data_IF_348261391432
#
_entry.id   IF_348261391432
#
_cell.length_a   1.000
_cell.length_b   1.000
_cell.length_c   1.000
_cell.angle_alpha   90.00
_cell.angle_beta   90.00
_cell.angle_gamma   90.00
#
_symmetry.space_group_name_H-M   'P 1'
#
loop_
_entity.id
_entity.type
_entity.pdbx_description
1 polymer ?
#
# COMPACT_ATOMS: atom_id res chain seq x y z
N UNK A 1 -55.31 -18.39 -6.88
CA UNK A 1 -55.30 -18.34 -5.07
C UNK A 1 -57.14 -17.60 -4.89
N UNK A 2 -57.76 -17.09 -5.19
CA UNK A 2 -58.62 -16.54 -4.78
C UNK A 2 -60.03 -17.67 -5.66
N UNK A 3 -59.76 -18.37 -6.96
CA UNK A 3 -60.32 -19.20 -7.66
C UNK A 3 -60.43 -20.47 -6.47
N UNK A 4 -59.52 -20.51 -5.78
CA UNK A 4 -59.59 -21.83 -4.42
C UNK A 4 -60.41 -21.29 -3.39
N UNK A 5 -60.35 -20.09 -2.66
CA UNK A 5 -61.04 -20.01 -1.93
C UNK A 5 -62.26 -19.97 -2.25
N UNK A 6 -62.90 -19.58 -3.71
CA UNK A 6 -64.21 -19.60 -3.63
C UNK A 6 -64.56 -21.19 -4.31
N UNK A 7 -63.65 -21.93 -4.79
CA UNK A 7 -64.15 -23.35 -4.70
C UNK A 7 -64.25 -24.34 -2.96
N UNK A 8 -63.39 -23.67 -1.90
CA UNK A 8 -63.67 -24.99 -0.70
C UNK A 8 -64.93 -23.95 -0.11
N UNK A 9 -65.22 -22.43 -0.36
CA UNK A 9 -66.87 -22.06 0.16
C UNK A 9 -67.71 -23.03 -0.64
N UNK A 10 -67.81 -23.29 -2.16
CA UNK A 10 -68.56 -23.40 -2.87
C UNK A 10 -68.82 -25.30 -2.05
N UNK A 11 -67.94 -25.98 -2.30
CA UNK A 11 -67.86 -27.13 -1.99
C UNK A 11 -68.30 -27.03 -0.42
N UNK A 12 -67.63 -26.74 0.43
CA UNK A 12 -68.82 -26.35 1.65
C UNK A 12 -69.96 -25.88 2.28
N UNK A 13 -70.36 -25.46 1.00
CA UNK A 13 -71.93 -24.93 1.18
C UNK A 13 -72.51 -26.66 0.49
N UNK A 14 -72.14 -26.60 -0.57
CA UNK A 14 -72.89 -28.42 -1.04
C UNK A 14 -72.68 -29.20 0.09
N UNK A 15 -71.37 -29.63 0.57
CA UNK A 15 -71.71 -30.59 1.22
C UNK A 15 -72.13 -30.96 2.20
N UNK A 16 -72.41 -29.67 3.60
CA UNK A 16 -73.51 -29.25 4.46
C UNK A 16 -74.64 -29.60 4.61
N UNK A 17 -75.03 -29.68 2.92
CA UNK A 17 -76.33 -30.23 2.53
C UNK A 17 -77.06 -31.47 3.09
N UNK A 18 -75.77 -32.68 2.35
CA UNK A 18 -75.90 -33.77 2.59
C UNK A 18 -75.45 -34.66 3.63
N UNK A 19 -75.11 -34.18 5.15
CA UNK A 19 -74.78 -35.18 6.21
C UNK A 19 -76.06 -34.88 7.01
N UNK A 20 -75.98 -36.25 7.30
CA UNK A 20 -77.07 -36.04 8.73
C UNK A 20 -76.67 -35.36 10.45
N UNK A 21 -77.63 -35.11 10.99
CA UNK A 21 -77.36 -34.14 11.96
C UNK A 21 -76.12 -34.43 13.14
N UNK A 22 -76.13 -35.52 13.13
CA UNK A 22 -75.49 -36.55 14.25
C UNK A 22 -73.39 -35.65 13.81
N UNK A 23 -73.70 -36.21 12.68
CA UNK A 23 -72.53 -36.33 11.68
C UNK A 23 -71.64 -35.07 11.20
N UNK A 24 -72.45 -33.88 11.48
CA UNK A 24 -72.96 -32.48 11.16
C UNK A 24 -71.49 -31.56 12.25
N UNK A 25 -71.21 -32.02 13.10
CA UNK A 25 -70.83 -31.62 14.78
C UNK A 25 -69.30 -31.96 14.14
N UNK A 26 -68.98 -33.56 13.88
CA UNK A 26 -67.35 -34.12 13.47
C UNK A 26 -66.82 -33.38 12.48
N UNK A 27 -67.69 -32.95 11.42
CA UNK A 27 -67.10 -32.34 10.32
C UNK A 27 -66.92 -31.08 9.79
N UNK A 28 -67.80 -30.61 11.33
CA UNK A 28 -67.46 -28.91 11.14
C UNK A 28 -65.82 -28.38 12.05
N UNK A 29 -66.04 -29.33 12.97
CA UNK A 29 -64.68 -29.65 14.00
C UNK A 29 -63.81 -29.71 12.85
N UNK A 30 -63.53 -30.90 11.99
CA UNK A 30 -62.15 -31.09 10.90
C UNK A 30 -62.41 -29.81 9.70
N UNK A 31 -63.42 -29.72 9.61
CA UNK A 31 -63.12 -28.27 8.89
C UNK A 31 -62.87 -26.84 9.47
N UNK A 32 -62.97 -26.92 10.54
CA UNK A 32 -62.27 -25.89 11.27
C UNK A 32 -60.60 -26.12 11.49
N UNK A 33 -60.29 -27.38 11.65
CA UNK A 33 -59.23 -28.02 11.84
C UNK A 33 -58.17 -27.03 10.37
N UNK A 34 -58.72 -28.01 9.35
CA UNK A 34 -58.56 -27.61 8.00
C UNK A 34 -58.11 -26.60 7.79
N UNK A 35 -58.72 -25.61 7.85
CA UNK A 35 -59.08 -24.10 7.62
C UNK A 35 -57.51 -23.36 8.47
N UNK A 36 -57.61 -23.98 9.86
CA UNK A 36 -56.36 -23.15 10.74
C UNK A 36 -55.35 -23.58 10.10
N UNK A 37 -54.75 -25.20 9.72
CA UNK A 37 -53.66 -25.28 9.16
C UNK A 37 -53.67 -24.92 7.90
N UNK A 38 -54.91 -24.84 6.99
CA UNK A 38 -54.28 -24.27 6.16
C UNK A 38 -54.10 -22.48 6.18
N UNK A 39 -54.12 -21.70 6.72
CA UNK A 39 -53.96 -20.51 7.26
C UNK A 39 -52.40 -20.21 7.85
N UNK A 40 -52.40 -21.21 8.21
CA UNK A 40 -51.07 -21.34 8.65
C UNK A 40 -49.81 -21.74 7.88
N UNK A 41 -49.96 -23.01 7.14
CA UNK A 41 -49.24 -23.18 5.89
C UNK A 41 -49.53 -21.76 4.92
N UNK A 42 -50.11 -21.09 4.42
CA UNK A 42 -50.33 -19.52 3.70
C UNK A 42 -49.22 -18.56 4.83
N UNK A 43 -49.09 -18.62 5.86
CA UNK A 43 -48.83 -17.71 6.70
C UNK A 43 -47.26 -18.20 6.83
N UNK A 44 -46.85 -19.31 6.82
CA UNK A 44 -45.80 -19.73 6.79
C UNK A 44 -44.98 -19.45 5.43
N UNK A 45 -45.40 -19.93 4.32
CA UNK A 45 -44.93 -19.65 3.06
C UNK A 45 -44.92 -18.11 2.51
N UNK A 46 -45.50 -17.12 3.17
CA UNK A 46 -45.63 -15.78 2.76
C UNK A 46 -44.17 -15.29 3.65
N UNK A 47 -44.48 -15.70 4.94
CA UNK A 47 -42.90 -15.32 5.94
C UNK A 47 -41.70 -16.10 4.90
N UNK A 48 -41.39 -17.27 5.03
CA UNK A 48 -40.07 -18.05 3.66
C UNK A 48 -40.02 -17.45 3.00
N UNK A 49 -41.16 -16.78 1.92
CA UNK A 49 -40.99 -15.90 1.06
C UNK A 49 -40.01 -14.43 1.36
N UNK A 50 -40.86 -13.55 1.95
CA UNK A 50 -40.42 -12.63 2.66
C UNK A 50 -38.68 -12.76 3.31
N UNK A 51 -38.13 -14.34 3.80
CA UNK A 51 -37.25 -14.37 4.03
C UNK A 51 -36.17 -14.49 2.88
N UNK A 52 -36.03 -15.24 2.03
CA UNK A 52 -35.68 -15.36 0.92
C UNK A 52 -35.58 -14.07 0.32
N UNK A 53 -36.46 -13.17 -0.09
CA UNK A 53 -36.07 -12.04 -0.64
C UNK A 53 -35.13 -10.94 0.03
N UNK A 54 -35.14 -10.58 1.76
CA UNK A 54 -34.22 -10.47 2.42
C UNK A 54 -33.00 -10.70 2.46
N UNK A 55 -32.88 -11.89 2.28
CA UNK A 55 -31.57 -12.85 2.22
C UNK A 55 -30.82 -12.56 0.84
N UNK A 56 -31.49 -12.92 -0.40
CA UNK A 56 -31.48 -12.53 -1.44
C UNK A 56 -30.62 -11.01 -1.90
N UNK A 57 -31.28 -10.25 -1.09
CA UNK A 57 -31.19 -8.54 -1.35
C UNK A 57 -29.86 -8.46 -0.25
N UNK A 58 -29.71 -8.97 0.54
CA UNK A 58 -28.43 -8.80 1.46
C UNK A 58 -27.07 -9.09 0.89
N UNK A 59 -27.20 -10.77 0.33
CA UNK A 59 -25.85 -11.60 -0.39
C UNK A 59 -25.47 -10.71 -1.20
N UNK A 60 -26.50 -10.03 -2.15
CA UNK A 60 -25.99 -9.26 -3.62
C UNK A 60 -25.70 -8.13 -3.02
N UNK A 61 -25.83 -7.11 -2.01
CA UNK A 61 -25.36 -6.39 -1.24
C UNK A 61 -23.84 -6.45 -1.15
N UNK A 62 -23.58 -7.52 -0.19
CA UNK A 62 -22.47 -8.20 0.40
C UNK A 62 -21.24 -8.19 -0.52
N UNK A 63 -21.79 -9.33 -1.22
CA UNK A 63 -21.34 -9.48 -2.57
C UNK A 63 -20.69 -8.20 -3.70
N UNK A 64 -21.35 -7.61 -3.96
CA UNK A 64 -20.95 -6.19 -4.92
C UNK A 64 -19.67 -5.32 -3.99
N UNK A 65 -20.23 -5.12 -2.29
CA UNK A 65 -19.47 -5.25 -1.90
C UNK A 65 -17.89 -5.35 -1.59
N UNK A 66 -17.64 -6.73 -1.84
CA UNK A 66 -16.88 -7.78 -1.69
C UNK A 66 -15.97 -7.54 -3.09
N UNK A 67 -16.46 -7.76 -4.13
CA UNK A 67 -16.24 -7.28 -5.68
C UNK A 67 -15.98 -5.95 -5.42
N UNK A 68 -16.03 -5.09 -5.55
CA UNK A 68 -15.08 -3.91 -5.53
C UNK A 68 -14.55 -3.79 -4.42
N UNK A 69 -13.98 -4.43 -3.56
CA UNK A 69 -12.80 -4.28 -2.62
C UNK A 69 -11.66 -5.57 -3.22
N UNK A 70 -11.98 -6.20 -3.71
CA UNK A 70 -11.72 -7.30 -4.19
C UNK A 70 -10.56 -6.92 -5.78
N UNK A 71 -11.01 -6.08 -6.39
CA UNK A 71 -10.78 -5.59 -7.16
C UNK A 71 -9.10 -4.85 -7.03
N UNK A 72 -9.58 -4.17 -6.37
CA UNK A 72 -8.19 -2.55 -5.48
C UNK A 72 -7.44 -3.79 -4.90
N UNK A 73 -7.55 -4.90 -3.90
CA UNK A 73 -6.83 -5.81 -3.58
C UNK A 73 -5.81 -6.03 -4.12
N UNK A 74 -6.19 -6.99 -5.77
CA UNK A 74 -5.69 -7.04 -6.77
C UNK A 74 -4.39 -6.30 -7.17
N UNK A 75 -4.95 -5.12 -6.99
CA UNK A 75 -3.84 -3.98 -7.68
C UNK A 75 -3.00 -3.81 -6.82
N UNK A 76 -2.96 -3.95 -5.73
CA UNK A 76 -2.16 -3.34 -4.53
C UNK A 76 -1.24 -4.26 -3.96
N UNK A 77 -1.82 -5.91 -4.07
CA UNK A 77 -0.80 -7.17 -3.97
C UNK A 77 -0.05 -7.31 -4.34
N UNK A 78 -0.63 -6.91 -5.89
CA UNK A 78 0.55 -7.25 -6.74
C UNK A 78 1.25 -6.28 -7.45
N UNK A 79 1.28 -4.90 -7.02
CA UNK A 79 2.18 -3.72 -7.37
C UNK A 79 3.78 -4.13 -6.75
N UNK A 80 3.93 -3.79 -7.98
CA UNK A 80 6.04 -4.19 -7.83
C UNK A 80 6.76 -2.71 -7.25
N UNK A 81 7.03 -2.95 -5.96
CA UNK A 81 7.99 -1.76 -5.36
C UNK A 81 9.33 -1.91 -5.89
N UNK A 82 9.64 -3.07 -6.73
CA UNK A 82 10.98 -2.79 -6.92
C UNK A 82 12.00 -2.08 -7.44
N UNK A 83 11.38 -1.99 -8.65
CA UNK A 83 11.76 -0.84 -9.86
C UNK A 83 11.24 0.16 -10.01
N UNK A 84 11.75 1.18 -9.30
CA UNK A 84 11.79 2.54 -8.85
C UNK A 84 11.34 3.40 -10.29
N UNK A 85 12.22 3.05 -10.96
CA UNK A 85 12.54 3.55 -12.58
C UNK A 85 11.20 3.52 -13.36
N UNK A 86 10.78 2.64 -13.15
CA UNK A 86 9.15 1.85 -13.95
C UNK A 86 7.62 2.61 -12.92
N UNK A 87 8.13 2.70 -11.75
CA UNK A 87 7.13 3.76 -10.87
C UNK A 87 6.95 5.13 -11.29
N UNK A 88 5.72 5.09 -11.79
CA UNK A 88 5.35 6.76 -12.14
C UNK A 88 4.74 7.60 -10.87
N UNK A 89 5.77 7.75 -10.11
CA UNK A 89 5.60 8.40 -8.48
C UNK A 89 4.72 9.39 -8.61
N UNK A 90 4.45 10.47 -9.08
CA UNK A 90 3.52 11.66 -9.63
C UNK A 90 2.11 10.89 -9.84
N UNK A 91 2.01 9.85 -10.73
CA UNK A 91 0.59 9.05 -11.17
C UNK A 91 0.12 8.66 -9.86
N UNK A 92 1.10 7.92 -9.18
CA UNK A 92 1.28 6.93 -8.07
C UNK A 92 0.52 8.05 -6.51
N UNK A 93 0.85 8.69 -6.64
CA UNK A 93 0.83 9.79 -5.48
C UNK A 93 -1.01 10.40 -5.79
N UNK A 94 -1.22 10.56 -6.88
CA UNK A 94 -2.53 10.68 -7.45
C UNK A 94 -3.23 9.85 -7.31
N UNK A 95 -3.19 8.54 -7.27
CA UNK A 95 -3.43 7.21 -7.26
C UNK A 95 -4.02 7.01 -5.84
N UNK A 96 -2.92 7.35 -4.62
CA UNK A 96 -3.13 6.89 -3.34
C UNK A 96 -4.57 8.18 -3.02
N UNK A 97 -4.40 9.26 -3.57
CA UNK A 97 -5.02 10.34 -3.20
C UNK A 97 -6.46 10.08 -3.63
N UNK A 98 -6.65 9.27 -4.62
CA UNK A 98 -8.08 8.96 -5.65
C UNK A 98 -8.73 7.65 -4.49
N UNK A 99 -8.14 6.64 -4.28
CA UNK A 99 -8.06 5.08 -3.24
C UNK A 99 -8.95 6.26 -2.07
N UNK A 100 -8.18 6.88 -1.42
CA UNK A 100 -8.85 7.02 -0.23
C UNK A 100 -9.96 7.83 0.19
N UNK A 101 -10.30 8.60 -1.02
CA UNK A 101 -10.98 9.36 -1.10
C UNK A 101 -12.67 8.49 -1.57
N UNK A 102 -12.33 7.59 -2.91
CA UNK A 102 -13.15 6.18 -3.18
C UNK A 102 -13.24 5.27 -1.79
N UNK A 103 -12.54 4.63 -0.74
CA UNK A 103 -12.56 4.65 0.49
C UNK A 103 -13.65 5.45 1.53
N UNK A 104 -13.34 6.45 1.24
CA UNK A 104 -14.59 7.74 1.96
C UNK A 104 -15.83 7.75 1.34
N UNK A 105 -15.84 7.50 0.17
CA UNK A 105 -16.99 7.57 -0.18
C UNK A 105 -17.87 6.44 -0.29
N UNK A 106 -17.10 5.28 -0.44
CA UNK A 106 -17.69 3.53 -0.12
C UNK A 106 -18.16 3.37 1.16
N UNK A 107 -17.53 3.77 2.02
CA UNK A 107 -17.73 3.64 3.69
C UNK A 107 -19.29 3.48 4.08
N UNK A 108 -20.02 4.78 3.54
CA UNK A 108 -21.62 4.81 4.15
C UNK A 108 -22.35 3.68 3.29
N UNK A 109 -21.74 2.85 2.29
CA UNK A 109 -22.73 2.20 1.25
C UNK A 109 -22.38 0.78 1.99
N UNK A 110 -20.86 0.66 2.30
CA UNK A 110 -20.32 -0.51 2.94
C UNK A 110 -21.65 -0.67 4.41
N UNK A 111 -21.42 0.45 5.22
CA UNK A 111 -21.67 0.15 6.49
C UNK A 111 -23.51 0.04 6.29
N UNK A 112 -24.20 0.75 5.65
CA UNK A 112 -26.10 0.44 5.63
C UNK A 112 -26.18 -0.79 4.49
N UNK A 113 -25.15 -1.71 3.80
CA UNK A 113 -25.12 -3.46 3.71
C UNK A 113 -24.86 -4.05 5.25
N UNK A 114 -23.64 -3.38 5.64
CA UNK A 114 -23.45 -4.56 7.08
C UNK A 114 -24.32 -4.43 8.04
N UNK A 115 -25.27 -3.08 7.71
CA UNK A 115 -26.47 -2.93 9.24
C UNK A 115 -27.39 -3.53 8.99
N UNK A 116 -27.87 -3.42 7.38
CA UNK A 116 -29.21 -4.36 6.92
C UNK A 116 -28.85 -6.47 7.36
N UNK A 117 -27.52 -6.63 7.24
CA UNK A 117 -27.22 -7.93 7.55
C UNK A 117 -27.09 -7.90 9.41
N UNK A 118 -26.73 -6.96 10.37
CA UNK A 118 -26.70 -7.20 11.63
C UNK A 118 -28.18 -7.16 11.54
N UNK A 119 -29.45 -6.13 11.39
CA UNK A 119 -30.87 -6.01 11.52
C UNK A 119 -31.37 -7.70 11.04
N UNK A 120 -31.04 -8.63 9.98
CA UNK A 120 -31.27 -9.62 9.98
C UNK A 120 -31.26 -10.85 10.90
N UNK A 121 -30.36 -10.59 11.82
CA UNK A 121 -29.95 -11.20 12.50
C UNK A 121 -30.57 -11.15 13.79
N UNK A 122 -30.84 -9.88 14.42
CA UNK A 122 -31.52 -8.91 15.51
C UNK A 122 -32.90 -9.64 15.01
N UNK A 123 -33.82 -9.48 13.89
CA UNK A 123 -34.94 -10.33 14.04
C UNK A 123 -34.82 -11.39 13.71
N UNK A 124 -33.79 -12.85 14.07
CA UNK A 124 -33.94 -13.91 14.24
C UNK A 124 -34.36 -14.84 12.77
N UNK A 125 -33.75 -13.60 11.48
CA UNK A 125 -33.78 -14.52 10.35
C UNK A 125 -32.93 -16.03 10.26
N UNK A 126 -34.56 -16.89 9.40
CA UNK A 126 -33.93 -18.56 9.73
C UNK A 126 -32.51 -18.55 9.09
N UNK A 127 -31.51 -17.83 8.19
CA UNK A 127 -30.32 -18.37 7.23
C UNK A 127 -29.50 -17.64 8.17
N UNK A 128 -29.26 -17.14 9.76
CA UNK A 128 -28.11 -16.80 10.84
C UNK A 128 -26.78 -17.16 9.95
N UNK A 129 -25.96 -18.35 10.35
CA UNK A 129 -24.87 -18.58 9.59
C UNK A 129 -24.54 -18.04 8.30
N UNK A 130 -25.59 -17.90 7.18
CA UNK A 130 -24.93 -17.60 5.93
C UNK A 130 -24.71 -16.07 6.41
N UNK A 131 -25.70 -15.49 7.30
CA UNK A 131 -25.62 -13.75 7.61
C UNK A 131 -24.56 -13.39 8.22
N UNK A 132 -24.13 -14.26 9.44
CA UNK A 132 -22.85 -14.22 9.91
C UNK A 132 -21.61 -14.39 9.01
N UNK A 133 -21.44 -15.42 8.42
CA UNK A 133 -20.51 -15.83 7.47
C UNK A 133 -20.31 -14.68 6.50
N UNK A 134 -21.26 -13.70 5.91
CA UNK A 134 -21.13 -12.46 5.22
C UNK A 134 -20.72 -11.47 5.33
N UNK A 135 -21.44 -10.93 6.87
CA UNK A 135 -20.77 -9.94 7.61
C UNK A 135 -19.37 -9.95 8.37
N UNK A 136 -19.04 -10.99 8.67
CA UNK A 136 -17.41 -11.05 8.77
C UNK A 136 -16.24 -11.29 7.69
N UNK A 137 -16.63 -11.86 6.83
CA UNK A 137 -16.18 -11.99 5.50
C UNK A 137 -16.33 -10.21 4.72
N UNK A 138 -17.17 -9.61 4.82
CA UNK A 138 -17.13 -8.11 4.77
C UNK A 138 -16.29 -7.61 5.79
N UNK A 139 -16.37 -7.41 6.64
CA UNK A 139 -15.59 -6.89 7.32
C UNK A 139 -13.82 -7.00 7.65
N UNK A 140 -13.86 -8.35 7.52
CA UNK A 140 -12.29 -8.54 7.30
C UNK A 140 -11.82 -8.01 6.05
N UNK A 141 -12.89 -7.98 4.79
CA UNK A 141 -12.53 -8.08 3.55
C UNK A 141 -11.67 -6.32 3.72
N UNK A 142 -12.51 -5.12 4.25
CA UNK A 142 -12.73 -4.00 4.87
C UNK A 142 -11.48 -3.53 5.33
N UNK A 143 -11.63 -4.11 6.62
CA UNK A 143 -10.04 -3.94 7.51
C UNK A 143 -8.80 -3.92 7.00
N UNK A 144 -8.90 -5.17 5.89
CA UNK A 144 -7.87 -5.80 4.74
C UNK A 144 -7.46 -4.32 3.91
N UNK A 145 -8.26 -4.14 3.32
CA UNK A 145 -8.41 -2.67 2.44
C UNK A 145 -7.73 -1.43 2.92
N UNK A 146 -8.08 -1.60 4.27
CA UNK A 146 -7.58 0.06 4.95
C UNK A 146 -5.86 -0.64 5.45
N UNK A 147 -5.73 -1.55 5.83
CA UNK A 147 -4.32 -1.99 5.93
C UNK A 147 -3.66 -1.69 4.88
N UNK A 148 -4.03 -2.49 3.51
CA UNK A 148 -3.29 -2.58 2.47
C UNK A 148 -3.20 -0.60 1.89
N UNK A 149 -4.18 0.30 2.17
CA UNK A 149 -4.07 1.56 2.15
C UNK A 149 -2.74 2.15 2.88
N UNK A 150 -2.44 1.72 4.21
CA UNK A 150 -1.53 1.61 4.91
C UNK A 150 -0.39 1.23 4.22
N UNK A 151 -0.08 0.51 3.92
CA UNK A 151 1.26 -0.08 2.63
C UNK A 151 1.35 0.24 1.56
N UNK A 152 0.65 1.09 0.98
CA UNK A 152 0.79 1.80 0.17
C UNK A 152 1.32 3.14 0.27
N UNK A 153 0.51 3.87 1.42
CA UNK A 153 1.05 5.18 1.96
C UNK A 153 2.48 5.07 2.18
N UNK A 154 3.19 4.16 2.85
CA UNK A 154 4.74 4.14 3.36
C UNK A 154 5.59 3.85 2.27
N UNK A 155 4.96 2.96 1.41
CA UNK A 155 5.99 2.28 0.29
C UNK A 155 5.82 3.36 -0.67
N UNK A 156 4.88 4.61 -0.74
CA UNK A 156 4.73 5.49 -1.51
C UNK A 156 6.21 6.78 -1.18
N UNK A 157 5.83 6.59 0.31
CA UNK A 157 6.67 7.37 0.94
C UNK A 157 8.17 6.99 0.65
N UNK A 158 8.48 5.66 0.99
CA UNK A 158 9.74 5.26 0.77
C UNK A 158 10.19 5.53 -0.29
N UNK A 159 9.54 5.16 -1.65
CA UNK A 159 9.87 5.35 -2.73
C UNK A 159 10.13 6.92 -3.04
N UNK A 160 9.31 8.09 -2.92
CA UNK A 160 9.69 9.04 -2.93
C UNK A 160 10.88 9.69 -2.13
N UNK A 161 10.87 9.13 -1.27
CA UNK A 161 12.30 9.65 -0.54
C UNK A 161 13.72 9.23 -0.93
N UNK A 162 13.63 7.70 -2.04
CA UNK A 162 14.55 7.32 -2.60
C UNK A 162 15.18 8.08 -3.89
N UNK A 163 14.09 7.95 -4.00
CA UNK A 163 14.07 8.59 -5.59
C UNK A 163 14.48 10.33 -5.25
N UNK A 164 13.86 11.35 -4.53
CA UNK A 164 14.54 12.16 -4.08
C UNK A 164 16.33 12.11 -3.41
N UNK A 165 16.43 11.22 -3.18
CA UNK A 165 17.54 11.04 -2.45
C UNK A 165 18.56 10.93 -3.47
N UNK A 166 18.47 9.80 -4.40
CA UNK A 166 19.38 9.51 -5.86
C UNK A 166 19.44 10.86 -6.88
N UNK A 167 18.19 11.95 -6.64
CA UNK A 167 18.14 13.26 -7.06
C UNK A 167 19.56 13.79 -7.15
N UNK A 168 19.56 14.08 -5.80
CA UNK A 168 20.46 14.67 -4.53
C UNK A 168 21.53 14.43 -4.85
N UNK A 169 21.55 13.15 -4.64
CA UNK A 169 23.17 12.45 -5.00
C UNK A 169 23.85 12.25 -6.36
N UNK A 170 22.96 12.23 -7.28
CA UNK A 170 23.69 12.21 -8.63
C UNK A 170 23.85 13.41 -9.33
N UNK A 171 23.23 14.67 -8.25
CA UNK A 171 23.34 16.13 -8.71
C UNK A 171 24.51 16.65 -7.96
N UNK A 172 25.17 16.09 -6.89
CA UNK A 172 26.07 16.12 -6.11
C UNK A 172 27.52 15.38 -7.54
N UNK A 173 27.10 14.57 -8.01
CA UNK A 173 28.54 13.69 -8.49
C UNK A 173 28.39 14.38 -9.85
N UNK A 174 27.59 14.53 -10.41
CA UNK A 174 27.84 15.45 -11.91
C UNK A 174 28.20 16.76 -11.90
N UNK A 175 28.18 17.49 -10.54
CA UNK A 175 28.58 18.65 -9.93
C UNK A 175 30.11 18.60 -9.46
N UNK A 176 30.47 17.36 -8.84
CA UNK A 176 32.15 17.33 -8.89
C UNK A 176 32.77 16.69 -9.70
N UNK A 177 31.95 16.03 -11.03
CA UNK A 177 32.29 15.51 -12.39
C UNK A 177 32.79 17.22 -13.16
N UNK A 178 32.01 17.68 -13.29
CA UNK A 178 32.44 19.21 -13.56
C UNK A 178 33.69 20.07 -13.03
N UNK A 179 33.13 20.32 -11.74
CA UNK A 179 34.19 21.16 -11.10
C UNK A 179 35.68 20.39 -11.79
N UNK A 180 36.00 19.06 -11.24
CA UNK A 180 36.75 18.14 -11.37
C UNK A 180 37.68 18.24 -12.92
N UNK A 181 36.64 18.67 -14.23
CA UNK A 181 37.15 18.77 -15.40
C UNK A 181 37.82 20.11 -15.40
N UNK A 182 36.73 20.92 -15.11
CA UNK A 182 36.81 22.50 -15.70
C UNK A 182 38.35 22.71 -14.74
N UNK A 183 38.57 22.41 -13.32
CA UNK A 183 39.65 22.27 -12.63
C UNK A 183 41.01 21.99 -13.56
N UNK A 184 40.82 20.73 -13.91
CA UNK A 184 42.12 20.34 -14.92
C UNK A 184 42.06 21.01 -16.34
N UNK A 185 41.45 21.51 -17.00
CA UNK A 185 41.39 22.41 -17.98
C UNK A 185 42.09 23.67 -17.93
N UNK A 186 41.19 24.16 -16.70
CA UNK A 186 41.76 26.10 -16.93
C UNK A 186 43.03 26.32 -16.16
N UNK A 187 43.26 25.82 -14.92
CA UNK A 187 44.11 26.46 -14.75
C UNK A 187 45.32 25.74 -14.62
N UNK A 188 46.14 25.35 -15.99
CA UNK A 188 47.39 24.59 -16.24
C UNK A 188 48.41 25.84 -16.65
N UNK A 189 47.90 26.71 -17.22
CA UNK A 189 48.69 28.04 -17.52
C UNK A 189 49.84 28.81 -16.69
N UNK A 190 50.98 28.95 -17.43
CA UNK A 190 51.86 29.31 -16.44
C UNK A 190 52.10 31.03 -17.10
N UNK A 191 51.72 31.36 -18.08
CA UNK A 191 52.31 32.43 -18.54
C UNK A 191 50.78 33.44 -18.74
N UNK A 192 50.60 34.49 -17.82
CA UNK A 192 49.15 35.24 -17.87
C UNK A 192 49.37 36.55 -17.03
N UNK A 193 48.44 37.55 -17.80
CA UNK A 193 48.50 38.90 -16.84
C UNK A 193 48.04 39.08 -15.09
N UNK A 194 48.56 39.84 -14.58
CA UNK A 194 48.07 39.81 -13.18
C UNK A 194 46.80 40.10 -12.75
N UNK A 195 45.82 40.48 -13.71
CA UNK A 195 44.66 40.49 -14.05
C UNK A 195 43.59 39.42 -14.09
N UNK A 196 44.40 38.40 -15.32
CA UNK A 196 43.97 37.29 -15.41
C UNK A 196 44.22 36.44 -14.35
N UNK A 197 45.32 36.55 -13.78
CA UNK A 197 45.93 35.94 -12.42
C UNK A 197 44.67 35.84 -11.14
N UNK A 198 44.75 37.13 -11.13
CA UNK A 198 43.45 37.84 -10.22
C UNK A 198 42.14 37.06 -10.01
N UNK A 199 41.47 37.17 -11.41
CA UNK A 199 40.38 36.59 -11.33
C UNK A 199 40.35 35.09 -11.11
N UNK A 200 41.45 33.88 -12.09
CA UNK A 200 41.72 32.85 -11.75
C UNK A 200 41.40 32.48 -10.49
N UNK A 201 41.90 33.34 -9.47
CA UNK A 201 42.24 33.04 -8.10
C UNK A 201 40.74 33.46 -7.30
N UNK A 202 40.13 34.40 -7.65
CA UNK A 202 38.53 34.53 -7.36
C UNK A 202 37.85 33.35 -7.28
N UNK A 203 37.93 32.58 -8.86
CA UNK A 203 37.00 32.03 -9.24
C UNK A 203 37.28 30.88 -8.74
N UNK A 204 38.94 30.34 -7.93
CA UNK A 204 39.19 29.35 -7.03
C UNK A 204 38.57 29.65 -5.96
N UNK A 205 38.56 30.87 -5.26
CA UNK A 205 38.26 30.69 -3.86
C UNK A 205 36.59 30.65 -4.06
N UNK A 206 35.77 31.34 -4.77
CA UNK A 206 34.73 30.80 -5.27
C UNK A 206 34.49 29.08 -5.14
N UNK A 207 35.31 28.37 -6.03
CA UNK A 207 34.75 26.97 -5.91
C UNK A 207 35.35 26.18 -4.68
N UNK A 208 36.18 26.85 -3.74
CA UNK A 208 36.01 26.25 -2.71
C UNK A 208 35.16 26.85 -1.56
N UNK A 209 34.23 27.39 -1.36
CA UNK A 209 32.57 27.46 -1.06
C UNK A 209 32.28 27.16 -1.28
N UNK A 210 32.17 26.27 -2.84
CA UNK A 210 31.12 25.45 -3.34
C UNK A 210 31.53 24.28 -2.56
N UNK A 211 32.52 23.69 -2.63
CA UNK A 211 33.24 22.69 -2.38
C UNK A 211 32.56 22.34 -0.54
N UNK A 212 32.82 23.34 0.33
CA UNK A 212 32.08 23.40 1.57
C UNK A 212 31.13 23.19 1.76
N UNK A 213 30.12 24.00 0.16
CA UNK A 213 28.69 23.48 0.29
C UNK A 213 28.40 22.34 -0.04
N UNK A 214 28.78 21.29 -0.89
CA UNK A 214 28.75 19.99 -1.16
C UNK A 214 29.08 18.92 0.20
N UNK A 215 30.29 19.13 0.70
CA UNK A 215 30.76 18.96 1.66
C UNK A 215 29.56 18.48 2.44
N UNK A 216 28.94 19.34 3.36
CA UNK A 216 27.55 19.97 3.74
C UNK A 216 26.62 18.81 3.04
N UNK A 217 26.25 18.99 1.64
CA UNK A 217 25.12 17.93 1.05
C UNK A 217 25.53 16.79 1.89
N UNK A 218 26.73 16.38 1.35
CA UNK A 218 27.34 14.89 1.46
C UNK A 218 26.81 14.36 2.55
N UNK A 219 27.16 15.08 3.91
CA UNK A 219 26.59 14.99 5.33
C UNK A 219 25.24 14.70 5.44
N UNK A 220 24.69 15.31 5.20
CA UNK A 220 22.89 15.10 5.32
C UNK A 220 22.57 14.26 3.83
N UNK A 221 23.22 14.15 3.35
CA UNK A 221 23.06 12.62 2.47
C UNK A 221 23.38 11.31 3.38
N UNK A 222 24.12 11.53 4.20
CA UNK A 222 25.07 10.23 5.06
C UNK A 222 24.01 10.66 5.86
N UNK A 223 23.43 11.28 7.24
CA UNK A 223 22.64 11.20 7.57
C UNK A 223 20.89 10.07 7.11
N UNK A 224 20.70 11.14 5.87
CA UNK A 224 19.40 10.19 5.41
C UNK A 224 19.53 9.25 5.29
N UNK A 225 20.83 8.36 4.68
CA UNK A 225 21.31 6.97 3.86
C UNK A 225 20.68 6.14 4.99
N UNK A 226 21.21 6.30 6.29
CA UNK A 226 20.22 5.67 7.65
C UNK A 226 18.66 5.14 7.19
N UNK A 227 17.72 5.88 6.82
CA UNK A 227 16.35 5.88 6.66
C UNK A 227 15.56 5.89 5.38
N UNK A 228 16.49 5.27 4.08
CA UNK A 228 16.28 5.10 2.93
C UNK A 228 16.24 3.61 2.84
N UNK A 229 14.91 3.26 2.81
CA UNK A 229 14.45 1.70 2.44
C UNK A 229 15.50 1.07 1.13
N UNK A 230 15.88 -0.17 0.93
CA UNK A 230 16.25 -0.69 -0.04
C UNK A 230 15.05 -1.40 -0.84
N UNK A 231 14.37 -0.67 -2.00
CA UNK A 231 13.71 -1.17 -2.04
C UNK A 231 13.50 -1.70 -3.43
N UNK A 232 14.81 -1.65 -4.65
CA UNK A 232 15.34 -2.92 -5.47
C UNK A 232 15.85 -4.36 -4.23
N UNK A 233 15.73 -4.59 -3.14
CA UNK A 233 15.98 -5.94 -2.78
C UNK A 233 14.66 -6.57 -2.73
N UNK A 234 13.75 -6.06 -2.82
CA UNK A 234 12.19 -6.65 -2.67
C UNK A 234 12.36 -7.41 -3.99
N UNK A 235 12.74 -7.00 -5.20
CA UNK A 235 12.52 -7.86 -6.51
C UNK A 235 14.22 -8.61 -6.87
N UNK A 236 14.98 -8.92 -5.71
CA UNK A 236 16.29 -9.63 -5.72
C UNK A 236 15.69 -10.62 -4.80
N UNK A 237 16.38 -12.11 -5.58
CA UNK A 237 16.17 -13.30 -4.51
C UNK A 237 17.21 -13.27 -3.76
N UNK A 238 16.64 -13.56 -2.33
CA UNK A 238 17.69 -13.31 -1.07
C UNK A 238 18.50 -14.59 -0.93
N UNK A 239 19.33 -14.39 -0.87
CA UNK A 239 20.47 -15.91 -0.58
C UNK A 239 20.38 -16.04 0.78
N UNK A 240 20.00 -15.29 1.82
CA UNK A 240 20.03 -15.42 3.89
C UNK A 240 18.96 -15.06 3.91
N UNK A 241 17.98 -15.74 5.26
CA UNK A 241 17.17 -14.89 5.70
C UNK A 241 17.31 -13.21 6.21
N UNK A 242 16.39 -12.41 5.61
CA UNK A 242 16.61 -10.98 6.32
C UNK A 242 15.54 -10.70 7.30
N UNK A 243 15.70 -9.58 8.29
CA UNK A 243 14.87 -8.89 9.03
C UNK A 243 14.12 -7.71 7.79
N UNK A 244 12.94 -8.31 8.37
CA UNK A 244 11.83 -6.75 7.58
C UNK A 244 10.72 -6.69 8.94
N UNK A 245 9.99 -5.55 8.53
CA UNK A 245 8.84 -5.06 9.91
C UNK A 245 7.65 -5.05 8.88
N UNK A 246 6.55 -5.24 9.76
CA UNK A 246 5.01 -5.40 9.02
C UNK A 246 4.58 -3.86 9.39
N UNK A 247 3.79 -3.48 8.40
CA UNK A 247 3.63 -2.17 8.25
C UNK A 247 2.24 -2.11 8.56
N UNK A 248 1.35 -3.37 8.47
CA UNK A 248 -0.17 -3.26 9.31
C UNK A 248 -0.11 -4.48 9.42
N UNK A 249 -1.53 -4.66 10.10
CA UNK A 249 -1.75 -6.47 10.55
C UNK A 249 -2.54 -7.09 9.92
N UNK A 250 -2.13 -8.18 9.73
CA UNK A 250 -2.12 -9.59 8.71
C UNK A 250 -2.52 -10.70 9.24
N UNK A 251 -4.06 -11.17 9.68
CA UNK A 251 -4.41 -12.30 10.26
C UNK A 251 -4.77 -13.68 9.25
N UNK A 252 -4.06 -14.48 9.37
CA UNK A 252 -4.97 -16.06 8.25
C UNK A 252 -4.98 -16.63 9.12
N UNK A 253 -5.99 -17.67 9.04
CA UNK A 253 -6.26 -18.62 10.22
C UNK A 253 -5.96 -18.30 11.77
N UNK A 254 -4.60 -18.92 12.23
CA UNK A 254 -4.56 -19.09 13.73
C UNK A 254 -3.20 -18.22 13.69
N UNK A 255 -2.64 -17.66 12.88
CA UNK A 255 -1.29 -16.59 12.82
C UNK A 255 -1.62 -15.09 12.79
N UNK A 256 -1.04 -14.27 13.60
CA UNK A 256 -1.56 -12.69 13.41
C UNK A 256 -0.21 -12.33 13.71
N UNK A 257 -0.12 -11.60 12.88
CA UNK A 257 1.15 -10.34 12.84
C UNK A 257 0.56 -9.28 12.97
N UNK A 258 1.29 -8.22 13.88
CA UNK A 258 0.90 -6.90 13.81
C UNK A 258 1.36 -5.65 13.60
N UNK A 259 0.95 -4.67 13.13
CA UNK A 259 1.62 -3.72 12.27
C UNK A 259 3.12 -3.20 13.77
N UNK A 260 4.19 -3.09 13.21
CA UNK A 260 5.56 -3.12 13.79
C UNK A 260 6.11 -4.58 14.31
N UNK A 261 5.52 -5.30 14.12
CA UNK A 261 6.42 -6.67 14.02
C UNK A 261 7.39 -7.18 13.63
N UNK A 262 8.41 -7.10 14.21
CA UNK A 262 9.76 -7.83 13.79
C UNK A 262 9.54 -9.07 13.09
N UNK A 263 9.48 -9.48 11.68
CA UNK A 263 9.45 -10.87 11.35
C UNK A 263 10.69 -10.95 10.15
N UNK A 264 11.17 -12.61 10.28
CA UNK A 264 12.20 -12.91 9.07
C UNK A 264 11.58 -13.40 8.04
N UNK A 265 12.18 -12.52 7.03
CA UNK A 265 12.50 -13.09 5.26
C UNK A 265 12.72 -14.18 5.18
N UNK A 266 12.19 -15.79 4.98
CA UNK A 266 12.53 -16.67 4.74
C UNK A 266 12.56 -16.79 2.84
N UNK A 267 11.94 -17.03 2.71
CA UNK A 267 11.71 -17.13 0.90
C UNK A 267 11.07 -15.62 -0.04
N UNK A 268 11.39 -15.46 -0.81
CA UNK A 268 10.86 -14.64 -1.59
C UNK A 268 10.69 -14.86 -3.36
N UNK A 269 11.42 -16.14 -3.44
CA UNK A 269 10.68 -16.93 -5.17
C UNK A 269 9.37 -16.39 -5.42
N UNK A 270 8.17 -16.46 -4.76
CA UNK A 270 7.25 -15.25 -5.08
C UNK A 270 7.43 -13.96 -4.69
N UNK A 271 7.12 -13.12 -5.65
CA UNK A 271 7.62 -11.69 -5.41
C UNK A 271 6.16 -10.77 -4.66
N UNK A 272 4.96 -11.63 -5.07
CA UNK A 272 3.73 -11.18 -4.81
C UNK A 272 3.28 -11.39 -2.86
N UNK A 273 3.80 -13.28 -2.71
CA UNK A 273 3.86 -13.86 -1.53
C UNK A 273 5.40 -14.22 -1.14
N UNK A 274 5.75 -13.59 0.04
CA UNK A 274 7.07 -13.65 0.29
C UNK A 274 6.74 -14.93 1.61
N UNK A 275 7.34 -15.94 1.82
CA UNK A 275 7.68 -16.62 2.80
C UNK A 275 8.07 -16.20 4.15
N UNK A 276 7.35 -15.86 5.52
CA UNK A 276 7.87 -15.26 6.28
C UNK A 276 7.82 -16.15 8.06
N UNK A 277 8.81 -15.99 8.60
CA UNK A 277 8.95 -16.43 9.92
C UNK A 277 8.63 -15.19 10.89
N UNK A 278 7.32 -15.37 11.71
CA UNK A 278 6.56 -14.63 12.79
C UNK A 278 7.43 -14.58 13.94
N UNK A 279 6.72 -13.86 14.63
CA UNK A 279 7.52 -14.06 15.88
C UNK A 279 7.19 -15.32 16.73
N UNK A 280 5.98 -16.01 16.34
CA UNK A 280 5.79 -17.70 16.95
C UNK A 280 6.46 -18.46 16.66
N UNK A 281 7.62 -17.94 15.41
CA UNK A 281 8.39 -18.94 14.94
C UNK A 281 7.59 -19.91 13.77
N UNK A 282 6.54 -19.88 14.12
CA UNK A 282 5.38 -20.21 12.69
C UNK A 282 6.16 -19.81 11.29
N UNK A 283 5.79 -20.18 9.91
CA UNK A 283 6.48 -19.70 8.59
C UNK A 283 4.93 -19.52 7.68
N UNK A 284 4.94 -18.61 7.20
CA UNK A 284 3.51 -18.39 6.67
C UNK A 284 3.50 -17.72 5.03
N UNK A 285 3.14 -17.55 4.18
CA UNK A 285 2.87 -17.01 3.27
C UNK A 285 2.08 -15.54 3.63
N UNK A 286 2.68 -14.61 3.06
CA UNK A 286 2.58 -13.08 3.47
C UNK A 286 2.50 -12.33 2.24
N UNK A 287 1.09 -11.39 1.89
CA UNK A 287 1.76 -10.10 0.82
C UNK A 287 2.92 -9.62 0.94
N UNK A 288 3.92 -9.73 -0.15
CA UNK A 288 4.85 -8.63 0.27
C UNK A 288 4.86 -7.38 0.28
N UNK A 289 3.81 -6.96 0.22
CA UNK A 289 3.60 -5.47 0.39
C UNK A 289 3.10 -4.98 1.89
N UNK A 290 2.98 -6.08 2.82
CA UNK A 290 2.71 -5.67 4.33
C UNK A 290 4.22 -5.65 4.61
N UNK A 291 4.97 -6.01 4.33
CA UNK A 291 6.69 -5.60 4.59
C UNK A 291 7.21 -4.92 4.27
N UNK A 292 8.43 -4.17 5.07
CA UNK A 292 9.19 -3.07 4.82
C UNK A 292 10.91 -3.42 5.15
N UNK A 293 11.31 -3.29 4.23
CA UNK A 293 12.56 -4.10 4.41
C UNK A 293 13.66 -3.00 4.93
N UNK A 294 14.10 -2.99 6.29
CA UNK A 294 15.07 -1.85 7.07
C UNK A 294 16.29 -1.54 6.44
N UNK A 295 16.60 -0.54 6.09
CA UNK A 295 18.07 0.37 6.46
C UNK A 295 18.91 -0.52 7.29
N UNK A 296 20.16 0.07 6.97
CA UNK A 296 21.23 0.38 5.89
C UNK A 296 20.93 -0.07 4.94
N UNK A 297 20.78 -0.13 3.59
CA UNK A 297 21.27 -0.38 2.27
C UNK A 297 23.00 -0.56 2.08
N UNK A 298 23.17 -1.08 1.39
CA UNK A 298 24.90 -1.43 1.34
C UNK A 298 25.54 -1.17 -0.08
N UNK A 299 24.18 -0.45 -1.39
CA UNK A 299 24.63 0.17 -2.37
C UNK A 299 24.65 1.48 -2.47
N UNK A 300 23.40 1.85 -1.61
CA UNK A 300 23.85 3.31 -0.99
C UNK A 300 24.62 3.51 -0.39
N UNK A 301 25.10 2.89 0.80
CA UNK A 301 26.16 3.34 1.78
C UNK A 301 27.60 3.25 0.69
N UNK A 302 27.95 2.21 -0.68
CA UNK A 302 28.79 2.58 -1.29
C UNK A 302 28.93 3.33 -2.16
N UNK A 303 27.69 3.83 -2.75
CA UNK A 303 27.56 5.06 -3.59
C UNK A 303 27.96 6.11 -2.96
N UNK A 304 27.70 6.20 -1.40
CA UNK A 304 28.00 7.60 -0.72
C UNK A 304 29.26 7.53 -0.72
N UNK A 305 30.11 6.40 -0.52
CA UNK A 305 31.43 6.68 0.17
C UNK A 305 32.59 6.68 -1.42
N UNK A 306 31.80 6.60 -2.95
CA UNK A 306 32.33 6.52 -3.40
C UNK A 306 32.22 8.25 -4.19
N UNK A 307 31.28 9.05 -3.12
CA UNK A 307 30.95 10.38 -3.72
C UNK A 307 31.63 10.97 -2.82
N UNK A 308 32.01 10.75 -1.17
CA UNK A 308 32.90 11.28 -0.57
C UNK A 308 34.61 11.46 -0.78
N UNK A 309 34.75 10.65 -1.44
CA UNK A 309 36.21 9.91 -2.19
C UNK A 309 36.54 10.87 -3.40
N UNK A 310 35.09 11.34 -4.26
CA UNK A 310 35.54 12.03 -4.91
C UNK A 310 35.60 13.55 -4.59
N UNK A 311 35.21 13.99 -3.87
CA UNK A 311 34.59 15.55 -3.86
C UNK A 311 36.21 15.40 -2.48
N UNK A 312 36.68 14.73 -1.88
CA UNK A 312 38.30 14.44 -1.37
C UNK A 312 39.41 14.54 -2.52
N UNK A 313 39.50 13.76 -3.12
CA UNK A 313 40.00 14.12 -4.89
C UNK A 313 39.82 15.59 -5.60
N UNK A 314 38.41 15.92 -5.78
CA UNK A 314 38.36 17.52 -6.07
C UNK A 314 39.03 18.77 -5.47
N UNK A 315 39.05 18.03 -4.03
CA UNK A 315 39.64 19.05 -2.88
C UNK A 315 40.94 18.98 -3.17
N UNK A 316 41.78 17.94 -3.06
CA UNK A 316 43.30 17.66 -3.32
C UNK A 316 43.05 18.29 -5.07
N UNK A 317 42.31 18.75 -6.02
CA UNK A 317 43.16 19.10 -6.99
C UNK A 317 42.72 20.73 -7.15
N UNK A 318 41.94 20.89 -6.53
CA UNK A 318 41.69 22.73 -6.43
C UNK A 318 42.98 23.21 -5.54
N UNK A 319 43.15 22.76 -4.26
CA UNK A 319 44.30 22.72 -3.50
C UNK A 319 45.82 23.03 -4.44
N UNK A 320 46.04 21.76 -5.15
CA UNK A 320 47.10 21.62 -5.74
C UNK A 320 47.00 23.14 -7.18
N UNK A 321 45.68 23.44 -7.89
CA UNK A 321 45.11 24.59 -8.84
C UNK A 321 45.92 25.79 -7.92
N UNK A 322 45.09 25.78 -7.13
CA UNK A 322 45.34 26.99 -6.10
C UNK A 322 46.46 27.51 -5.86
N UNK A 323 47.49 26.57 -5.15
CA UNK A 323 48.94 26.92 -5.33
C UNK A 323 49.65 27.36 -6.66
N UNK A 324 49.57 26.32 -7.60
CA UNK A 324 50.45 26.21 -9.21
C UNK A 324 49.77 27.73 -9.30
N UNK A 325 48.48 28.35 -9.53
CA UNK A 325 48.51 30.06 -9.94
C UNK A 325 48.87 30.81 -9.17
N UNK A 326 48.82 30.79 -7.65
CA UNK A 326 49.15 31.82 -6.90
C UNK A 326 50.93 31.82 -6.91
N UNK A 327 51.79 30.77 -7.06
CA UNK A 327 53.41 30.68 -7.37
C UNK A 327 53.71 31.68 -9.32
N UNK A 328 52.55 31.00 -10.05
CA UNK A 328 53.06 31.69 -11.10
C UNK A 328 52.33 32.81 -11.48
N UNK A 329 51.54 33.62 -10.62
CA UNK A 329 51.70 35.30 -9.90
C UNK A 329 52.40 35.26 -9.76
N UNK A 330 52.86 35.65 -8.73
CA UNK A 330 54.42 35.62 -8.06
C UNK A 330 55.64 35.84 -8.90
N UNK A 331 55.84 34.75 -9.65
CA UNK A 331 56.74 34.56 -10.63
C UNK A 331 56.35 35.36 -11.84
N UNK A 332 55.33 35.73 -12.36
CA UNK A 332 55.05 36.43 -13.82
C UNK A 332 54.99 38.34 -13.00
N UNK A 333 54.86 38.84 -12.23
CA UNK A 333 54.79 39.92 -11.39
C UNK A 333 56.29 40.45 -10.88
N UNK A 334 57.19 39.53 -11.13
CA UNK A 334 59.34 39.35 -10.62
C UNK A 334 59.79 39.75 -11.74
N UNK A 335 58.87 38.89 -12.68
CA UNK A 335 59.18 39.24 -13.85
C UNK A 335 59.12 40.44 -14.65
N UNK A 336 58.13 41.45 -14.30
CA UNK A 336 57.43 42.20 -14.95
C UNK A 336 57.91 43.59 -14.13
N UNK A 337 59.14 43.42 -12.93
CA UNK A 337 59.54 44.54 -12.30
C UNK A 337 61.22 44.86 -12.64
N UNK A 338 61.92 43.51 -13.61
CA UNK A 338 62.92 43.08 -14.14
C UNK A 338 62.71 43.90 -15.48
#
# INVERSE_FOLDING_TARGET
>A
MEKIKINIRLYRIYFQAEISAEDTHEYCELLSILESEYQQLRDLSAGRMLDLDTLIAFIRGAQHEIVWINEREDIEVSRNWSDIKQLDLPMLQNYYKQLLHEIELREPRFNDVHNKGAALLNQGHPAIHVIEFYLNAMQRKWDWLLALSKCLEQHLRDALNLNSFMEDANAAEEWMIKQSEMLARKYNKSEFSLEEGEQMLRELDEISELIKKYHSILMTLTERSSQISPLWQRGEQIQRPISVIALADYTDKDITIREGDECILVDNSDLIRWKIRGPSSAEIFVPSVVFRILPPDSRITAYLNRLHTNLEKLRRLWAQKHRMVRYNMVLNTMAQIR
#
